data_IF_009682805434
#
_entry.id   IF_009682805434
#
_cell.length_a   1.000
_cell.length_b   1.000
_cell.length_c   1.000
_cell.angle_alpha   90.00
_cell.angle_beta   90.00
_cell.angle_gamma   90.00
#
_symmetry.space_group_name_H-M   'P 1'
#
loop_
_entity.id
_entity.type
_entity.pdbx_description
1 polymer ?
#
# COMPACT_ATOMS: atom_id res chain seq x y z
N UNK A 1 4.47 9.39 20.10
CA UNK A 1 3.52 9.31 18.69
C UNK A 1 3.60 7.18 19.01
N UNK A 2 1.61 6.89 19.57
CA UNK A 2 1.92 5.67 19.74
C UNK A 2 1.11 4.48 18.35
N UNK A 3 1.47 4.00 18.23
CA UNK A 3 1.38 2.88 17.17
C UNK A 3 0.33 2.27 17.96
N UNK A 4 -1.06 2.46 17.22
CA UNK A 4 -2.06 1.62 17.66
C UNK A 4 -2.12 0.44 16.91
N UNK A 5 -2.31 -0.45 17.38
CA UNK A 5 -2.16 -2.07 16.06
C UNK A 5 -3.58 -2.41 16.50
N UNK A 6 -4.09 -2.73 15.63
CA UNK A 6 -5.22 -2.96 15.16
C UNK A 6 -5.62 -4.34 16.11
N UNK A 7 -5.91 -4.66 16.80
CA UNK A 7 -5.56 -5.87 17.47
C UNK A 7 -6.49 -7.19 16.45
N UNK A 8 -7.43 -6.59 15.84
CA UNK A 8 -8.40 -7.58 14.83
C UNK A 8 -7.95 -7.02 13.58
N UNK A 9 -7.14 -6.22 12.28
CA UNK A 9 -6.63 -6.54 11.60
C UNK A 9 -6.01 -7.58 10.79
N UNK A 10 -6.72 -8.30 9.99
CA UNK A 10 -6.02 -9.17 9.18
C UNK A 10 -4.44 -9.34 8.85
N UNK A 11 -4.04 -10.39 9.32
CA UNK A 11 -2.29 -10.35 8.76
C UNK A 11 -2.46 -10.23 7.39
N UNK A 12 -3.87 -10.38 6.90
CA UNK A 12 -3.38 -10.69 5.37
C UNK A 12 -2.77 -9.76 4.62
N UNK A 13 -2.19 -9.79 2.79
CA UNK A 13 -1.40 -8.74 2.28
C UNK A 13 -2.67 -7.62 1.86
N UNK A 14 -3.81 -8.19 2.08
CA UNK A 14 -4.95 -7.02 1.92
C UNK A 14 -5.87 -6.82 2.72
N UNK A 15 -6.83 -5.45 2.95
CA UNK A 15 -7.04 -4.83 4.20
C UNK A 15 -8.34 -4.14 3.45
N UNK A 16 -9.56 -4.66 3.72
CA UNK A 16 -10.72 -3.75 3.12
C UNK A 16 -11.17 -3.64 4.73
N UNK A 17 -12.21 -2.03 3.71
CA UNK A 17 -12.52 -1.27 5.02
C UNK A 17 -13.79 -0.28 3.91
N UNK A 18 -14.88 -0.78 4.57
CA UNK A 18 -16.11 -0.01 3.50
C UNK A 18 -16.96 1.13 4.86
N UNK A 19 -17.73 1.81 4.10
CA UNK A 19 -18.19 2.79 4.74
C UNK A 19 -19.36 2.81 4.85
N UNK A 20 -20.74 3.70 5.52
CA UNK A 20 -22.49 3.62 5.13
C UNK A 20 -22.86 3.90 3.82
N UNK A 21 -21.67 4.52 3.55
CA UNK A 21 -21.98 5.59 2.14
C UNK A 21 -21.41 4.74 0.67
N UNK A 22 -21.26 3.65 0.84
CA UNK A 22 -21.32 2.80 0.23
C UNK A 22 -19.97 3.10 -0.99
N UNK A 23 -19.04 3.43 -0.13
CA UNK A 23 -17.60 3.18 -0.33
C UNK A 23 -16.87 2.45 0.31
N UNK A 24 -15.41 1.74 -0.62
CA UNK A 24 -14.71 0.80 -0.50
C UNK A 24 -12.80 1.67 -0.56
N UNK A 25 -12.32 0.91 0.44
CA UNK A 25 -11.21 0.97 0.81
C UNK A 25 -9.99 -0.28 0.74
N UNK A 26 -9.43 -0.40 -0.40
CA UNK A 26 -8.63 -1.61 -0.06
C UNK A 26 -7.04 -0.92 -0.03
N UNK A 27 -6.43 -1.97 0.81
CA UNK A 27 -5.03 -1.51 1.19
C UNK A 27 -4.52 -2.79 1.18
N UNK A 28 -3.64 -2.69 -0.17
CA UNK A 28 -2.48 -3.70 -0.28
C UNK A 28 -1.56 -3.90 -0.09
N UNK A 29 -0.23 -4.52 0.84
CA UNK A 29 0.80 -4.69 1.05
C UNK A 29 1.51 -5.59 0.21
N UNK A 30 2.32 -5.11 -1.00
CA UNK A 30 3.02 -5.83 -2.15
C UNK A 30 4.61 -5.71 -2.10
N UNK A 31 5.28 -6.23 -1.97
CA UNK A 31 6.68 -6.49 -2.12
C UNK A 31 7.52 -5.69 -3.53
N UNK A 32 8.31 -5.35 -3.69
CA UNK A 32 8.94 -4.61 -4.99
C UNK A 32 9.77 -5.81 -5.49
N UNK A 33 10.70 -5.45 -6.77
CA UNK A 33 11.85 -5.99 -6.95
C UNK A 33 13.07 -5.95 -6.06
N UNK A 34 13.25 -5.13 -5.07
CA UNK A 34 14.62 -4.73 -4.71
C UNK A 34 14.66 -4.68 -2.86
N UNK A 35 13.69 -6.23 -2.48
CA UNK A 35 13.37 -6.43 -1.36
C UNK A 35 12.51 -6.06 -0.58
N UNK A 36 12.44 -4.49 -0.91
CA UNK A 36 11.17 -3.47 -0.13
C UNK A 36 10.08 -3.59 -0.60
N UNK A 37 8.92 -3.44 0.52
CA UNK A 37 7.45 -3.17 0.58
C UNK A 37 7.06 -2.08 0.09
N UNK A 38 5.72 -1.68 -0.69
CA UNK A 38 4.71 -0.50 -1.01
C UNK A 38 3.24 -0.83 -0.57
N UNK A 39 2.82 0.20 -0.23
CA UNK A 39 1.53 -0.11 0.07
C UNK A 39 1.14 0.49 -0.54
N UNK A 40 -0.04 0.15 -1.38
CA UNK A 40 -1.02 0.66 -2.13
C UNK A 40 -2.44 0.86 -1.36
N UNK A 41 -3.43 1.82 -1.73
CA UNK A 41 -4.17 2.03 -1.34
C UNK A 41 -5.70 2.36 -2.47
N UNK A 42 -6.15 1.35 -2.85
CA UNK A 42 -7.47 2.18 -3.60
C UNK A 42 -9.01 1.96 -3.39
N UNK A 43 -9.32 2.91 -3.51
CA UNK A 43 -10.74 3.64 -3.57
C UNK A 43 -11.54 4.00 -3.81
N UNK A 44 -12.78 3.72 -3.84
CA UNK A 44 -14.07 3.64 -4.92
C UNK A 44 -15.23 3.02 -4.65
N UNK A 45 -16.13 3.61 -5.34
CA UNK A 45 -17.85 2.70 -4.78
C UNK A 45 -17.16 1.02 -5.07
N UNK A 46 -17.53 0.14 -4.72
CA UNK A 46 -17.66 -1.33 -5.14
C UNK A 46 -18.40 -1.32 -6.57
N UNK A 47 -17.56 -1.26 -7.63
CA UNK A 47 -17.35 -1.82 -8.87
C UNK A 47 -16.36 -2.58 -9.44
N UNK A 48 -15.85 -2.78 -10.86
CA UNK A 48 -14.80 -3.18 -11.53
C UNK A 48 -13.78 -2.50 -11.23
N UNK A 49 -13.41 -1.19 -11.03
CA UNK A 49 -12.07 -0.52 -11.18
C UNK A 49 -12.19 0.32 -9.77
N UNK A 50 -11.20 0.48 -9.15
CA UNK A 50 -11.03 2.07 -8.07
C UNK A 50 -10.69 3.12 -8.63
N UNK A 51 -12.14 3.88 -7.95
CA UNK A 51 -11.71 5.27 -8.86
C UNK A 51 -10.25 5.94 -8.03
N UNK A 52 -9.41 5.72 -7.42
CA UNK A 52 -8.46 6.50 -6.59
C UNK A 52 -7.73 5.23 -6.01
N UNK A 53 -6.18 5.79 -6.67
CA UNK A 53 -4.89 4.58 -6.05
C UNK A 53 -4.09 6.07 -5.53
N UNK A 54 -3.54 5.57 -4.33
CA UNK A 54 -2.42 6.04 -3.59
C UNK A 54 -1.34 5.05 -3.22
N UNK A 55 -0.09 5.15 -3.61
CA UNK A 55 0.85 4.45 -2.88
C UNK A 55 2.21 5.32 -2.20
N UNK A 56 2.54 4.40 -1.06
CA UNK A 56 3.57 5.11 -0.26
C UNK A 56 4.72 3.46 -0.06
N UNK A 57 6.04 4.17 -0.04
CA UNK A 57 6.75 3.27 -0.21
C UNK A 57 7.99 3.98 -0.55
N UNK A 58 9.35 3.45 -0.77
CA UNK A 58 9.57 1.86 -0.44
C UNK A 58 9.75 1.57 1.30
N UNK A 59 9.24 0.61 1.66
CA UNK A 59 9.50 0.43 2.59
C UNK A 59 10.88 -1.28 3.36
N UNK A 60 11.96 -0.55 3.72
CA UNK A 60 12.60 -1.67 3.91
C UNK A 60 12.38 -2.72 4.14
N UNK A 61 11.39 -2.28 5.50
CA UNK A 61 10.78 -3.71 5.97
C UNK A 61 9.25 -4.18 6.27
N UNK A 62 8.87 -5.14 5.94
CA UNK A 62 7.27 -5.89 6.02
C UNK A 62 7.00 -5.16 6.74
N UNK A 63 7.03 -5.12 8.07
CA UNK A 63 6.63 -4.30 9.31
C UNK A 63 6.24 -3.31 9.33
N UNK A 64 7.14 -2.21 8.92
CA UNK A 64 7.10 -0.70 8.23
C UNK A 64 5.70 -0.60 7.88
N UNK A 65 5.85 -1.32 6.34
CA UNK A 65 4.56 -1.27 5.49
C UNK A 65 2.82 -1.62 6.34
N UNK A 66 3.41 -2.90 7.07
CA UNK A 66 2.15 -3.25 8.38
C UNK A 66 1.85 -1.92 9.34
N UNK A 67 2.86 -1.11 9.82
CA UNK A 67 2.52 -0.29 10.35
C UNK A 67 1.87 1.04 9.84
N UNK A 68 2.14 1.30 8.66
CA UNK A 68 1.48 2.70 7.76
C UNK A 68 0.00 2.13 7.44
N UNK A 69 -0.03 0.61 6.82
CA UNK A 69 -1.34 0.17 6.21
C UNK A 69 -2.10 0.29 7.89
N UNK A 70 -1.46 0.18 9.15
CA UNK A 70 -2.68 0.26 10.19
C UNK A 70 -2.71 1.76 10.78
N UNK A 71 -1.57 2.46 10.52
CA UNK A 71 -2.37 3.97 10.83
C UNK A 71 -3.10 4.35 9.89
N UNK A 72 -3.20 4.09 8.42
CA UNK A 72 -4.14 4.36 7.70
C UNK A 72 -5.82 4.13 7.90
N UNK A 73 -5.76 2.92 8.31
CA UNK A 73 -6.94 2.29 8.74
C UNK A 73 -7.62 2.56 9.83
N UNK A 74 -7.01 3.08 10.85
CA UNK A 74 -7.00 4.10 12.07
C UNK A 74 -7.84 5.00 11.97
N UNK A 75 -7.01 6.01 11.09
CA UNK A 75 -7.35 7.48 10.61
C UNK A 75 -9.03 6.95 9.59
N UNK A 76 -8.88 6.10 8.91
CA UNK A 76 -10.24 6.05 7.98
C UNK A 76 -11.23 5.57 9.00
N UNK A 77 -11.23 4.40 9.91
CA UNK A 77 -11.98 4.20 11.41
C UNK A 77 -12.42 5.57 11.34
N UNK A 78 -11.57 6.77 12.23
CA UNK A 78 -12.24 7.73 12.10
C UNK A 78 -13.17 8.46 11.62
N UNK A 79 -12.74 8.22 10.27
CA UNK A 79 -13.84 9.12 9.21
C UNK A 79 -15.17 8.12 8.90
N UNK A 80 -15.46 7.37 9.82
CA UNK A 80 -16.42 6.05 9.76
C UNK A 80 -16.63 4.86 8.68
N UNK A 81 -14.97 4.83 8.25
CA UNK A 81 -14.74 3.68 7.71
C UNK A 81 -14.67 1.96 8.92
N UNK A 82 -15.40 1.38 8.21
CA UNK A 82 -15.22 -0.17 9.60
C UNK A 82 -14.26 -1.32 8.46
N UNK A 83 -13.82 -1.92 9.13
CA UNK A 83 -12.64 -3.38 8.82
C UNK A 83 -13.60 -4.29 8.27
N UNK A 84 -13.36 -4.63 7.08
CA UNK A 84 -14.56 -5.88 6.35
C UNK A 84 -13.90 -6.85 6.57
N UNK A 85 -13.92 -7.78 7.97
CA UNK A 85 -13.50 -8.87 8.04
C UNK A 85 -13.39 -10.20 6.97
N UNK A 86 -14.61 -10.24 6.72
CA UNK A 86 -15.42 -11.16 5.84
C UNK A 86 -15.22 -10.99 4.25
N UNK A 87 -15.00 -9.69 4.14
CA UNK A 87 -15.00 -9.28 2.66
C UNK A 87 -13.73 -9.30 1.88
N UNK A 88 -14.16 -10.18 0.18
CA UNK A 88 -13.01 -10.39 -0.59
C UNK A 88 -12.18 -8.83 -1.03
N UNK A 89 -10.95 -8.99 -0.81
CA UNK A 89 -10.74 -8.36 -1.97
C UNK A 89 -10.56 -8.12 -3.42
N UNK A 90 -11.32 -6.60 -3.77
CA UNK A 90 -11.47 -6.87 -5.39
C UNK A 90 -10.74 -6.73 -6.47
N UNK A 91 -9.84 -5.23 -5.98
CA UNK A 91 -8.83 -4.43 -6.91
C UNK A 91 -7.89 -5.35 -6.96
N UNK A 92 -7.57 -6.26 -6.57
CA UNK A 92 -5.79 -7.23 -6.67
C UNK A 92 -5.17 -6.86 -8.04
N UNK A 93 -5.93 -7.14 -9.09
CA UNK A 93 -5.31 -6.77 -10.36
C UNK A 93 -5.23 -5.59 -10.40
N UNK A 94 -6.03 -4.62 -10.19
CA UNK A 94 -5.27 -3.07 -10.43
C UNK A 94 -4.10 -2.86 -9.59
N UNK A 95 -3.80 -3.31 -7.90
CA UNK A 95 -2.62 -3.02 -7.63
C UNK A 95 -1.72 -3.54 -8.00
N UNK A 96 -1.45 -4.63 -8.57
CA UNK A 96 0.02 -5.23 -9.33
C UNK A 96 -0.30 -4.83 -10.16
N UNK A 97 -1.33 -4.18 -11.47
CA UNK A 97 -0.58 -3.00 -12.30
C UNK A 97 -0.16 -1.79 -11.74
N UNK A 98 -0.69 -0.94 -10.68
CA UNK A 98 0.02 0.00 -9.95
C UNK A 98 1.37 -0.35 -9.70
N UNK A 99 1.44 -1.13 -9.25
CA UNK A 99 2.87 -1.55 -8.28
C UNK A 99 3.95 -1.71 -9.51
N UNK A 100 3.49 -2.47 -10.50
CA UNK A 100 4.54 -2.67 -11.62
C UNK A 100 4.97 -1.39 -12.57
N UNK A 101 4.09 -0.60 -12.91
CA UNK A 101 4.38 1.17 -12.79
C UNK A 101 5.74 1.18 -12.06
N UNK A 102 5.33 1.42 -10.86
CA UNK A 102 6.35 1.65 -9.84
C UNK A 102 7.48 0.93 -9.92
N UNK A 103 7.46 -0.55 -10.35
CA UNK A 103 8.70 -1.16 -10.33
C UNK A 103 9.51 -0.36 -11.63
N UNK A 104 9.04 -0.27 -12.72
CA UNK A 104 9.51 -0.43 -14.03
C UNK A 104 9.73 1.63 -14.47
N UNK A 105 8.89 2.26 -13.66
CA UNK A 105 9.62 3.60 -13.57
C UNK A 105 10.99 3.33 -12.21
N UNK A 106 10.95 2.67 -11.51
CA UNK A 106 12.44 2.84 -10.44
C UNK A 106 13.53 1.84 -11.20
N UNK A 107 13.45 0.78 -12.12
CA UNK A 107 14.56 0.52 -12.79
C UNK A 107 14.95 1.34 -14.02
N UNK A 108 14.04 2.05 -14.42
CA UNK A 108 14.59 3.24 -15.77
C UNK A 108 15.26 4.38 -14.98
N UNK A 109 14.87 4.64 -13.40
CA UNK A 109 15.70 5.86 -12.60
C UNK A 109 16.85 5.10 -12.07
N UNK A 110 17.53 4.08 -11.80
CA UNK A 110 18.30 3.72 -11.38
C UNK A 110 19.17 4.30 -11.52
N UNK A 111 19.89 5.18 -10.77
CA UNK A 111 21.41 6.07 -10.75
C UNK A 111 22.16 4.65 -11.10
N UNK A 112 23.42 5.30 -11.88
CA UNK A 112 24.52 4.50 -11.92
C UNK A 112 25.80 5.17 -10.83
N UNK A 113 25.64 4.32 -9.99
CA UNK A 113 26.24 4.31 -8.72
C UNK A 113 27.92 3.91 -8.81
N UNK A 114 28.49 3.64 -9.75
CA UNK A 114 29.54 3.94 -10.73
C UNK A 114 30.58 4.60 -9.82
N UNK A 115 31.63 3.94 -8.75
CA UNK A 115 32.45 4.93 -8.19
C UNK A 115 33.24 5.61 -9.26
N UNK A 116 33.88 6.33 -9.95
CA UNK A 116 34.34 6.96 -10.58
C UNK A 116 35.43 8.06 -9.26
N UNK A 117 36.67 7.12 -9.95
CA UNK A 117 37.75 7.61 -9.01
C UNK A 117 38.30 8.96 -8.93
N UNK A 118 37.71 9.72 -10.19
CA UNK A 118 38.22 10.98 -10.45
C UNK A 118 37.20 12.25 -9.58
N UNK A 119 35.98 11.33 -8.29
CA UNK A 119 35.18 12.47 -8.01
C UNK A 119 36.10 12.43 -6.51
N UNK A 120 37.23 11.92 -6.35
CA UNK A 120 38.05 11.86 -4.96
C UNK A 120 39.36 12.28 -5.17
N UNK A 121 40.00 12.87 -6.36
CA UNK A 121 41.13 13.34 -6.83
C UNK A 121 41.03 14.74 -7.60
#
# INVERSE_FOLDING_TARGET
MYLRYLESAPQSEALRLDNKQGWCVELYILRNDDDSHSLVALSGRPQIQAWRVKIQGPYQMRAQALAARSAIAAQLEVTGFSVSQHANPQWRLQAQREIRAVRELRKQNTPDCSFDPKDVY
#
